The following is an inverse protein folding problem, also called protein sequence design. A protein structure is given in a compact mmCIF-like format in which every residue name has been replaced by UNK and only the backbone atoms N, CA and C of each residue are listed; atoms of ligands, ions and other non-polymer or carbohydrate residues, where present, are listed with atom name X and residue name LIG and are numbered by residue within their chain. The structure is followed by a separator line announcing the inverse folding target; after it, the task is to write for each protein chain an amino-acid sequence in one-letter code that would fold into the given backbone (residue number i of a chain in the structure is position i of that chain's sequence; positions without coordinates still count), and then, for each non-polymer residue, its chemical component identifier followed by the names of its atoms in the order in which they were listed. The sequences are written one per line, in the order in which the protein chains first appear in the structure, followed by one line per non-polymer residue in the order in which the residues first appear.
data_IF_743805287199
#
_entry.id   IF_743805287199
#
_cell.length_a   1.000
_cell.length_b   1.000
_cell.length_c   1.000
_cell.angle_alpha   90.00
_cell.angle_beta   90.00
_cell.angle_gamma   90.00
#
_symmetry.space_group_name_H-M   'P 1'
#
loop_
_entity.id
_entity.type
_entity.pdbx_description
1 polymer ?
#
# COMPACT_ATOMS: atom_id res chain seq x y z
N UNK A 1 -1.23 -13.76 12.04
CA UNK A 1 -0.32 -12.69 10.67
C UNK A 1 -1.57 -12.06 10.22
N UNK A 2 -1.87 -10.83 10.21
CA UNK A 2 -2.89 -10.18 9.34
C UNK A 2 -2.46 -9.83 8.09
N UNK A 3 -2.56 -9.50 6.77
CA UNK A 3 -2.34 -9.11 5.50
C UNK A 3 -3.75 -7.98 4.85
N UNK A 4 -3.43 -7.37 4.03
CA UNK A 4 -4.21 -6.26 3.72
C UNK A 4 -3.47 -5.80 2.37
N UNK A 5 -4.26 -5.90 1.26
CA UNK A 5 -4.19 -5.15 -0.19
C UNK A 5 -4.18 -3.83 -0.18
N UNK A 6 -3.16 -2.72 -0.83
CA UNK A 6 -4.08 -1.30 -0.71
C UNK A 6 -4.08 -1.12 -2.13
N UNK A 7 -4.57 -0.48 -2.40
CA UNK A 7 -5.27 -0.01 -4.33
C UNK A 7 -4.71 2.01 -3.95
N UNK A 8 -3.49 2.09 -4.69
CA UNK A 8 -3.11 3.59 -4.78
C UNK A 8 -3.50 4.62 -5.88
N UNK A 9 -3.79 5.06 -6.31
CA UNK A 9 -4.05 6.20 -7.10
C UNK A 9 -3.21 7.40 -7.04
N UNK A 10 -2.37 7.49 -7.42
CA UNK A 10 -1.01 8.64 -7.45
C UNK A 10 -1.26 9.78 -8.58
N UNK A 11 -0.72 10.82 -8.41
CA UNK A 11 -0.44 11.96 -9.61
C UNK A 11 0.27 11.41 -10.48
N UNK A 12 -0.07 12.14 -11.61
CA UNK A 12 0.45 11.66 -13.30
C UNK A 12 1.88 11.89 -13.00
N UNK A 13 2.61 10.70 -13.60
CA UNK A 13 4.00 10.12 -13.72
C UNK A 13 4.55 10.01 -12.42
N UNK A 14 3.87 9.83 -11.64
CA UNK A 14 4.57 9.41 -10.09
C UNK A 14 4.57 8.06 -9.63
N UNK A 15 3.60 7.22 -10.83
CA UNK A 15 3.91 5.72 -10.00
C UNK A 15 4.73 4.73 -9.70
N UNK A 16 5.55 5.05 -10.42
CA UNK A 16 6.68 4.44 -10.60
C UNK A 16 8.14 4.72 -9.03
N UNK A 17 8.15 6.27 -8.78
CA UNK A 17 8.27 6.17 -7.90
C UNK A 17 7.83 5.85 -6.58
N UNK A 18 6.54 6.46 -6.43
CA UNK A 18 5.97 6.36 -5.41
C UNK A 18 5.66 4.18 -5.05
N UNK A 19 5.72 3.50 -6.25
CA UNK A 19 5.53 2.16 -5.73
C UNK A 19 7.29 1.89 -5.13
N UNK A 20 7.71 2.51 -5.89
CA UNK A 20 9.68 2.15 -5.31
C UNK A 20 9.63 2.38 -4.24
N UNK A 21 9.49 3.58 -3.43
CA UNK A 21 9.20 4.08 -1.94
C UNK A 21 8.51 3.27 -0.88
N UNK A 22 7.10 2.92 -1.10
CA UNK A 22 6.05 1.94 -0.95
C UNK A 22 7.01 0.51 -0.38
N UNK A 23 7.79 -0.09 -1.56
CA UNK A 23 8.56 -1.02 -1.03
C UNK A 23 9.40 -1.20 0.29
N UNK A 24 9.87 -0.14 0.19
CA UNK A 24 10.81 -0.69 1.36
C UNK A 24 10.49 -0.28 2.75
N UNK A 25 9.21 0.16 2.74
CA UNK A 25 8.38 0.08 3.91
C UNK A 25 8.48 -1.16 4.64
N UNK A 26 8.84 -1.14 6.23
CA UNK A 26 8.62 -2.61 6.37
C UNK A 26 7.45 -3.00 6.89
N UNK A 27 6.91 -4.05 6.33
CA UNK A 27 5.90 -4.82 6.52
C UNK A 27 4.73 -4.86 5.00
N UNK A 28 5.61 -4.01 3.58
CA UNK A 28 5.53 -4.60 2.63
C UNK A 28 6.01 -5.70 2.06
N UNK A 29 5.46 -6.84 1.63
CA UNK A 29 5.64 -7.44 0.53
C UNK A 29 5.40 -7.61 -0.50
N UNK A 30 4.75 -6.56 -1.24
CA UNK A 30 4.95 -6.74 -2.70
C UNK A 30 4.40 -5.28 -3.15
N UNK A 31 4.26 -4.22 -3.99
CA UNK A 31 4.22 -3.15 -4.32
C UNK A 31 4.69 -3.05 -5.77
N UNK A 32 3.40 -3.32 -6.98
CA UNK A 32 3.46 -3.01 -7.76
C UNK A 32 2.71 -2.12 -8.82
N UNK A 33 2.98 -1.61 -10.44
CA UNK A 33 2.41 -0.88 -11.15
C UNK A 33 1.38 -1.65 -11.84
N UNK A 34 0.22 -0.71 -11.82
CA UNK A 34 -0.93 -0.88 -12.27
C UNK A 34 -1.62 -0.59 -13.77
N UNK A 35 -2.40 -0.74 -14.68
CA UNK A 35 -2.66 0.28 -15.55
C UNK A 35 -4.46 0.18 -15.28
N UNK A 36 -5.41 0.90 -15.41
CA UNK A 36 -6.40 1.12 -14.90
C UNK A 36 -6.86 2.10 -13.68
N UNK A 37 -8.07 1.70 -13.12
CA UNK A 37 -8.52 2.96 -12.07
C UNK A 37 -7.39 3.45 -10.96
N UNK A 38 -6.52 2.24 -10.85
CA UNK A 38 -5.74 2.55 -9.96
C UNK A 38 -4.42 2.19 -10.53
N UNK A 39 -3.51 2.70 -9.97
CA UNK A 39 -1.34 3.09 -10.64
C UNK A 39 -1.17 2.26 -9.47
N UNK A 40 -1.05 1.84 -8.69
CA UNK A 40 0.01 1.10 -7.43
C UNK A 40 -1.14 -0.41 -6.77
N UNK A 41 -0.57 -1.38 -6.88
CA UNK A 41 -1.33 -2.01 -5.47
C UNK A 41 0.08 -2.63 -4.37
N UNK A 42 -0.36 -2.69 -3.32
CA UNK A 42 0.62 -3.14 -1.88
C UNK A 42 0.11 -4.37 -1.85
N UNK A 43 0.80 -5.31 -0.87
CA UNK A 43 0.72 -6.08 -0.55
C UNK A 43 1.46 -6.06 0.95
N UNK A 44 0.20 -5.92 2.20
CA UNK A 44 1.20 -5.37 3.49
C UNK A 44 0.63 -6.52 4.58
N UNK A 45 1.48 -6.98 5.60
CA UNK A 45 1.55 -7.76 6.17
C UNK A 45 2.22 -7.56 7.68
N UNK A 46 1.61 -7.75 8.85
CA UNK A 46 2.19 -7.21 9.99
C UNK A 46 1.35 -8.30 11.60
N UNK A 47 1.47 -8.11 12.39
CA UNK A 47 1.20 -9.51 13.46
C UNK A 47 -0.28 -9.20 13.93
N UNK A 48 -0.56 -8.11 14.06
CA UNK A 48 -2.05 -7.64 14.43
C UNK A 48 -2.62 -6.31 13.52
N UNK A 49 -3.69 -6.49 13.56
CA UNK A 49 -4.81 -5.26 12.72
C UNK A 49 -4.00 -3.86 13.08
N UNK A 50 -4.03 -3.64 14.53
CA UNK A 50 -3.13 -2.85 15.17
C UNK A 50 -2.13 -2.46 14.46
N UNK A 51 -1.17 -2.94 14.80
CA UNK A 51 0.13 -2.84 13.82
C UNK A 51 0.14 -2.43 12.45
N UNK A 52 -0.82 -3.24 11.42
CA UNK A 52 -0.69 -3.23 9.90
C UNK A 52 -1.44 -1.36 10.13
N UNK A 53 -2.42 -1.35 10.74
CA UNK A 53 -3.14 -0.10 10.32
C UNK A 53 -1.62 1.29 10.88
N UNK A 54 -1.50 1.09 12.09
CA UNK A 54 -0.86 2.24 12.59
C UNK A 54 1.02 2.08 12.10
N UNK A 55 1.76 1.39 11.26
CA UNK A 55 2.85 1.32 11.17
C UNK A 55 2.19 1.20 9.50
N UNK A 56 2.07 0.30 9.50
CA UNK A 56 2.18 0.11 7.87
C UNK A 56 1.65 0.72 7.14
N UNK A 57 0.62 0.86 7.33
CA UNK A 57 -0.76 1.88 6.28
C UNK A 57 -0.50 3.18 6.29
N UNK A 58 0.08 3.40 7.74
CA UNK A 58 0.19 5.11 7.95
C UNK A 58 1.09 5.50 6.92
N UNK A 59 2.57 4.34 6.67
CA UNK A 59 3.36 4.75 6.04
C UNK A 59 3.54 4.43 4.96
N UNK A 60 2.70 3.93 4.22
CA UNK A 60 2.13 3.94 3.12
C UNK A 60 1.54 4.89 2.65
N UNK A 61 0.46 5.99 3.79
CA UNK A 61 -0.36 6.89 3.47
C UNK A 61 0.93 8.47 3.23
N UNK A 62 1.54 8.21 3.83
CA UNK A 62 2.76 9.46 4.21
C UNK A 62 3.62 9.41 3.16
N UNK A 63 3.80 8.33 1.84
CA UNK A 63 4.77 8.54 0.64
C UNK A 63 4.03 9.95 -0.06
N UNK A 64 4.96 10.46 -0.49
CA UNK A 64 4.47 12.43 -1.11
C UNK A 64 3.98 11.77 -2.43
N UNK A 65 3.16 11.94 -3.61
CA UNK A 65 2.26 11.70 -4.96
C UNK A 65 1.58 10.72 -4.80
N UNK A 66 1.21 10.18 -3.76
CA UNK A 66 -0.37 9.65 -3.37
C UNK A 66 -1.26 10.40 -3.56
N UNK A 67 -2.53 10.30 -4.21
CA UNK A 67 -3.98 11.04 -4.56
C UNK A 67 -5.01 10.66 -3.69
N UNK A 68 -5.07 9.37 -3.61
CA UNK A 68 -6.11 8.29 -2.67
C UNK A 68 -5.65 6.70 -2.52
N UNK A 69 -5.90 6.37 -1.46
CA UNK A 69 -5.66 5.24 -1.26
C UNK A 69 -7.05 4.15 -0.61
N UNK A 70 -6.80 2.77 -0.89
CA UNK A 70 -8.73 2.06 -0.52
C UNK A 70 -7.26 0.63 0.25
N UNK A 71 -7.74 0.55 1.53
CA UNK A 71 -7.19 -0.68 2.30
C UNK A 71 -8.42 -1.30 1.83
N UNK A 72 -7.93 -2.95 1.96
CA UNK A 72 -8.51 -3.95 2.02
C UNK A 72 -8.62 -5.32 2.59
N UNK A 73 -8.72 -5.11 3.80
CA UNK A 73 -8.06 -6.30 4.84
C UNK A 73 -8.50 -7.78 4.56
N UNK A 74 -7.57 -8.40 4.22
CA UNK A 74 -7.66 -10.03 3.98
C UNK A 74 -8.75 -10.46 5.25
N UNK A 75 -9.91 -11.45 5.25
CA UNK A 75 -10.39 -12.20 6.09
C UNK A 75 -10.58 -13.31 5.31
N UNK A 76 -10.73 -14.55 6.72
CA UNK A 76 -10.60 -16.16 6.29
C UNK A 76 -11.77 -15.96 6.67
N UNK A 77 -12.56 -17.01 5.93
CA UNK A 77 -13.94 -17.33 5.63
C UNK A 77 -14.11 -18.98 6.27
#
# INVERSE_FOLDING_TARGET
MVTAYILIQTEVGRAAEVARAISQIQGVTLAENLIGAYDVIVRAEANSDDELGRFVVASVQAVPGITRTLTCPVIHL
#
